data_IF_893418993339
#
_entry.id   IF_893418993339
#
_cell.length_a   1.000
_cell.length_b   1.000
_cell.length_c   1.000
_cell.angle_alpha   90.00
_cell.angle_beta   90.00
_cell.angle_gamma   90.00
#
_symmetry.space_group_name_H-M   'P 1'
#
loop_
_entity.id
_entity.type
_entity.pdbx_description
1 polymer ?
#
# COMPACT_ATOMS: atom_id res chain seq x y z
N UNK A 1 -14.10 -3.25 -5.72
CA UNK A 1 -13.46 -2.18 -5.62
C UNK A 1 -13.32 -1.83 -7.36
N UNK A 2 -13.16 -0.53 -8.13
CA UNK A 2 -13.34 -0.61 -8.87
C UNK A 2 -11.45 -0.40 -9.72
N UNK A 3 -11.35 -1.03 -10.36
CA UNK A 3 -9.94 -1.21 -11.32
C UNK A 3 -9.19 0.22 -11.43
N UNK A 4 -9.92 1.47 -11.95
CA UNK A 4 -9.60 2.58 -12.49
C UNK A 4 -9.37 3.50 -10.91
N UNK A 5 -9.98 3.15 -9.88
CA UNK A 5 -9.83 3.50 -8.15
C UNK A 5 -8.82 2.79 -8.20
N UNK A 6 -8.09 1.53 -7.81
CA UNK A 6 -7.30 0.85 -7.15
C UNK A 6 -5.97 1.58 -7.95
N UNK A 7 -5.54 1.70 -9.17
CA UNK A 7 -4.74 2.52 -10.10
C UNK A 7 -4.49 3.46 -9.61
N UNK A 8 -4.95 4.51 -9.45
CA UNK A 8 -5.47 5.66 -9.00
C UNK A 8 -4.83 5.80 -7.48
N UNK A 9 -4.81 4.99 -6.91
CA UNK A 9 -4.45 4.97 -5.43
C UNK A 9 -3.40 4.30 -5.22
N UNK A 10 -3.20 3.20 -6.03
CA UNK A 10 -1.59 2.93 -6.40
C UNK A 10 -0.56 3.82 -6.77
N UNK A 11 -0.92 4.95 -7.63
CA UNK A 11 0.07 5.85 -8.08
C UNK A 11 -0.10 6.85 -7.42
N UNK A 12 -0.57 7.23 -6.10
CA UNK A 12 -0.30 8.12 -5.68
C UNK A 12 0.65 7.50 -4.14
N UNK A 13 0.37 6.18 -3.71
CA UNK A 13 1.53 5.25 -3.06
C UNK A 13 3.05 4.83 -3.44
N UNK A 14 2.98 4.77 -4.82
CA UNK A 14 4.52 4.94 -5.58
C UNK A 14 5.18 5.73 -5.63
N UNK A 15 4.67 7.24 -5.37
CA UNK A 15 4.94 8.57 -5.54
C UNK A 15 5.49 8.66 -3.86
N UNK A 16 4.27 8.68 -3.43
CA UNK A 16 5.08 8.88 -1.47
C UNK A 16 6.03 7.97 -1.01
N UNK A 17 5.49 6.48 -1.76
CA UNK A 17 6.87 5.56 -1.17
C UNK A 17 7.29 4.84 -2.25
N UNK A 18 8.37 5.62 -3.03
CA UNK A 18 8.66 4.82 -4.25
C UNK A 18 9.65 3.36 -3.75
N UNK A 19 9.56 2.58 -2.47
CA UNK A 19 10.04 1.68 -2.40
C UNK A 19 9.33 0.70 -2.22
N UNK A 20 7.87 1.41 -2.76
CA UNK A 20 6.79 0.34 -3.19
C UNK A 20 6.71 0.12 -4.65
N UNK A 21 7.11 0.73 -5.46
CA UNK A 21 6.73 1.06 -6.68
C UNK A 21 7.21 -0.13 -7.37
N UNK A 22 6.61 -0.88 -8.09
CA UNK A 22 6.24 -2.32 -8.97
C UNK A 22 5.51 -3.61 -7.73
N UNK A 23 5.01 -3.29 -6.88
CA UNK A 23 4.35 -4.00 -6.01
C UNK A 23 3.03 -4.09 -5.89
N UNK A 24 2.49 -5.29 -6.13
CA UNK A 24 1.24 -4.88 -6.10
C UNK A 24 0.23 -5.46 -4.52
N UNK A 25 -0.64 -4.38 -4.50
CA UNK A 25 -1.07 -4.49 -3.04
C UNK A 25 -2.34 -5.96 -3.01
N UNK A 26 -2.24 -6.15 -1.46
CA UNK A 26 -3.05 -7.13 -1.59
C UNK A 26 -4.53 -6.36 -1.41
N UNK A 27 -6.18 -6.69 -1.20
CA UNK A 27 -6.57 -5.47 -1.52
C UNK A 27 -7.70 -6.43 -0.85
N UNK A 28 -8.31 -5.79 0.66
CA UNK A 28 -9.08 -6.41 1.58
C UNK A 28 -10.28 -5.93 1.16
N UNK A 29 -11.61 -6.32 1.62
CA UNK A 29 -12.57 -5.51 2.13
C UNK A 29 -12.45 -5.21 3.77
N UNK A 30 -12.61 -4.27 4.28
CA UNK A 30 -12.03 -3.81 5.85
C UNK A 30 -13.44 -4.14 6.44
N UNK A 31 -14.59 -2.87 5.55
CA UNK A 31 -16.03 -3.05 5.86
C UNK A 31 -17.28 -2.49 4.86
N UNK A 32 -18.17 -2.05 4.46
CA UNK A 32 -18.90 -1.86 3.82
C UNK A 32 -18.39 -0.61 2.46
N UNK A 33 -17.46 0.25 3.16
CA UNK A 33 -17.28 1.53 2.52
C UNK A 33 -16.17 2.25 2.53
N UNK A 34 -15.28 0.88 2.74
CA UNK A 34 -13.15 0.58 3.15
C UNK A 34 -12.70 -0.73 2.77
N UNK A 35 -11.62 -0.26 2.41
CA UNK A 35 -10.61 -1.37 1.79
C UNK A 35 -9.24 -1.12 2.29
N UNK A 36 -9.02 -2.42 2.44
CA UNK A 36 -7.22 -2.24 3.08
C UNK A 36 -6.54 -2.30 1.73
N UNK A 37 -5.37 -2.15 1.67
CA UNK A 37 -4.39 -2.23 0.64
C UNK A 37 -3.19 -2.90 1.43
N UNK A 38 -2.37 -3.90 1.31
CA UNK A 38 -1.09 -4.18 2.19
C UNK A 38 -0.09 -4.40 0.76
N UNK A 39 0.64 -3.34 1.14
CA UNK A 39 1.99 -3.81 0.42
C UNK A 39 3.16 -4.42 1.16
N UNK A 40 3.66 -5.37 0.94
CA UNK A 40 5.04 -6.03 0.73
C UNK A 40 6.13 -5.60 0.36
N UNK A 41 7.15 -4.89 1.36
CA UNK A 41 8.64 -4.84 0.56
C UNK A 41 9.76 -5.40 1.52
N UNK A 42 10.89 -5.48 1.11
CA UNK A 42 11.82 -5.92 1.50
C UNK A 42 13.25 -5.10 1.19
N UNK A 43 13.73 -4.49 2.01
CA UNK A 43 14.74 -3.45 1.89
C UNK A 43 16.29 -4.05 2.45
N UNK A 44 17.26 -4.09 1.48
CA UNK A 44 18.26 -4.63 2.07
C UNK A 44 19.53 -3.45 2.95
N UNK A 45 19.97 -3.03 3.86
CA UNK A 45 21.13 -2.66 4.69
C UNK A 45 22.21 -2.48 3.68
N UNK A 46 23.32 -1.41 3.94
CA UNK A 46 24.73 -1.75 3.70
C UNK A 46 25.32 -2.68 4.38
N UNK A 47 25.03 -3.31 5.45
CA UNK A 47 25.55 -4.89 6.38
C UNK A 47 24.99 -6.29 6.19
N UNK A 48 24.47 -5.98 4.59
CA UNK A 48 23.47 -7.01 4.20
C UNK A 48 22.69 -7.96 4.26
N UNK A 49 21.66 -7.02 5.47
CA UNK A 49 20.69 -7.53 6.49
C UNK A 49 19.69 -7.33 5.47
N UNK A 50 18.23 -7.95 5.49
CA UNK A 50 17.26 -7.52 4.74
C UNK A 50 15.63 -7.24 6.00
N UNK A 51 15.36 -6.45 5.52
CA UNK A 51 14.41 -5.30 6.27
C UNK A 51 12.87 -5.46 5.66
N UNK A 52 11.86 -6.33 6.18
CA UNK A 52 10.73 -6.70 5.50
C UNK A 52 9.61 -5.36 6.14
N UNK A 53 9.29 -4.56 5.63
CA UNK A 53 8.04 -3.40 6.02
C UNK A 53 6.68 -3.89 4.77
N UNK A 54 6.47 -3.46 6.34
CA UNK A 54 4.67 -3.59 5.25
C UNK A 54 3.79 -2.24 5.37
N UNK A 55 3.46 -1.71 4.21
CA UNK A 55 2.30 -0.75 4.17
C UNK A 55 0.46 -0.91 4.41
N UNK A 56 0.28 -0.37 5.24
CA UNK A 56 -0.96 -0.48 5.39
C UNK A 56 -1.86 0.07 5.09
N UNK A 57 -2.33 0.50 3.87
CA UNK A 57 -3.42 1.62 3.70
C UNK A 57 -4.83 1.75 3.72
N UNK A 58 -5.93 2.32 4.21
CA UNK A 58 -7.03 2.59 4.56
C UNK A 58 -7.89 3.54 3.70
N UNK A 59 -8.41 2.84 2.44
CA UNK A 59 -9.06 3.69 1.89
C UNK A 59 -10.94 3.94 1.49
N UNK A 60 -11.32 4.89 1.09
CA UNK A 60 -12.86 4.87 1.07
C UNK A 60 -13.27 4.32 -0.25
N UNK A 61 -14.15 3.62 -0.35
CA UNK A 61 -14.82 3.00 -1.71
C UNK A 61 -14.74 3.92 -3.20
N UNK A 62 -14.18 5.16 -2.81
CA UNK A 62 -14.12 5.97 -3.71
C UNK A 62 -12.62 6.39 -4.22
N UNK A 63 -11.89 5.59 -3.26
CA UNK A 63 -10.31 5.81 -3.61
C UNK A 63 -9.92 6.76 -2.26
N UNK A 64 -10.17 7.46 -1.53
CA UNK A 64 -9.83 8.69 -0.81
C UNK A 64 -9.08 7.96 0.15
N UNK A 65 -7.60 7.90 0.55
CA UNK A 65 -7.40 7.35 1.73
C UNK A 65 -7.53 8.38 2.92
N UNK A 66 -7.59 6.80 3.77
CA UNK A 66 -8.26 7.10 4.80
C UNK A 66 -7.02 7.37 6.02
N UNK A 67 -6.20 6.33 5.77
CA UNK A 67 -5.28 5.94 6.88
C UNK A 67 -4.03 5.60 6.47
N UNK A 68 -2.64 5.86 6.60
CA UNK A 68 -1.76 5.13 6.08
C UNK A 68 -0.82 4.86 7.37
N UNK A 69 -0.05 3.46 7.67
CA UNK A 69 0.49 3.29 8.49
C UNK A 69 1.39 1.97 7.88
N UNK A 70 3.07 1.97 8.55
CA UNK A 70 3.42 1.48 7.90
C UNK A 70 4.66 0.72 9.17
N UNK A 71 4.56 -0.54 8.73
CA UNK A 71 5.35 -0.89 9.96
C UNK A 71 6.59 -1.92 8.93
N UNK A 72 7.43 -2.54 10.65
CA UNK A 72 8.59 -3.30 10.09
C UNK A 72 8.35 -4.71 10.46
#
# INVERSE_FOLDING_TARGET
MDNAVLDKVCAKIYRRFPSMKGKKPSVSKQAEDRYLLLFSGSNQTPDGKTIQQTLRIVISEGGRILKTSMSR
#
